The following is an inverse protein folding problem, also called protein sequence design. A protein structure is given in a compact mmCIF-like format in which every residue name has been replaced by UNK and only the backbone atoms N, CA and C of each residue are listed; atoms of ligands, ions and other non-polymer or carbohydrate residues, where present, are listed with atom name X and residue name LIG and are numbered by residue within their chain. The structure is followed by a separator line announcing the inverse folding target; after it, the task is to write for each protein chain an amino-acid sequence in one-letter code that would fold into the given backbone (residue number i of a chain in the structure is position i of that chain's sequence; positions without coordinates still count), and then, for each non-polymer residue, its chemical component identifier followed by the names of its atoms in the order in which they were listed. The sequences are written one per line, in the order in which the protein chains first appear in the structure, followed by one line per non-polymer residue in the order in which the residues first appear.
data_IF_897190295536
#
_entry.id   IF_897190295536
#
_cell.length_a   1.000
_cell.length_b   1.000
_cell.length_c   1.000
_cell.angle_alpha   90.00
_cell.angle_beta   90.00
_cell.angle_gamma   90.00
#
_symmetry.space_group_name_H-M   'P 1'
#
loop_
_entity.id
_entity.type
_entity.pdbx_description
1 polymer ?
#
# COMPACT_ATOMS: atom_id res chain seq x y z
N UNK A 1 6.95 -33.64 25.51
CA UNK A 1 7.77 -32.46 25.93
C UNK A 1 7.32 -31.04 26.99
N UNK A 2 8.17 -30.76 28.21
CA UNK A 2 7.95 -30.32 29.34
C UNK A 2 8.77 -28.98 29.12
N UNK A 3 7.83 -27.57 29.37
CA UNK A 3 8.35 -26.42 29.13
C UNK A 3 9.03 -26.09 30.35
N UNK A 4 10.14 -26.10 30.30
CA UNK A 4 11.19 -26.33 31.16
C UNK A 4 11.91 -24.33 31.40
N UNK A 5 11.80 -24.02 30.59
CA UNK A 5 11.73 -22.46 30.67
C UNK A 5 11.16 -21.21 29.96
N UNK A 6 10.77 -19.95 30.14
CA UNK A 6 10.28 -19.11 29.12
C UNK A 6 11.37 -18.19 29.54
N UNK A 7 11.99 -18.01 28.45
CA UNK A 7 12.92 -16.49 28.65
C UNK A 7 13.25 -15.38 27.54
N UNK A 8 13.20 -13.96 28.52
CA UNK A 8 13.27 -13.03 27.05
C UNK A 8 14.18 -13.57 25.79
N UNK A 9 13.78 -13.31 24.62
CA UNK A 9 14.66 -13.27 23.68
C UNK A 9 15.94 -11.88 23.83
N UNK A 10 16.96 -12.05 22.86
CA UNK A 10 17.57 -10.50 22.39
C UNK A 10 16.82 -9.82 22.25
N UNK A 11 16.89 -8.47 22.26
CA UNK A 11 16.08 -6.89 21.42
C UNK A 11 15.04 -6.76 22.68
N UNK A 12 14.47 -5.20 22.43
CA UNK A 12 13.28 -4.57 23.21
C UNK A 12 12.07 -5.63 23.56
N UNK A 13 11.98 -7.06 24.05
CA UNK A 13 11.14 -7.45 24.91
C UNK A 13 10.03 -8.19 24.11
N UNK A 14 9.57 -8.07 22.73
CA UNK A 14 8.78 -8.69 21.49
C UNK A 14 8.91 -10.50 21.65
N UNK A 15 9.94 -10.72 22.18
CA UNK A 15 10.07 -12.33 21.78
C UNK A 15 10.31 -13.24 22.72
N UNK A 16 9.66 -14.16 23.43
CA UNK A 16 10.23 -15.27 24.46
C UNK A 16 11.08 -16.80 23.61
N UNK A 17 11.74 -16.94 24.83
CA UNK A 17 12.36 -18.40 23.87
C UNK A 17 12.03 -19.15 25.25
N UNK A 18 11.74 -20.63 24.36
CA UNK A 18 10.97 -21.10 24.88
C UNK A 18 12.16 -22.82 24.75
N UNK A 19 12.22 -23.50 26.20
CA UNK A 19 12.99 -24.34 26.27
C UNK A 19 11.96 -25.80 26.56
N UNK A 20 12.08 -26.65 25.84
CA UNK A 20 11.26 -28.30 26.49
C UNK A 20 13.04 -28.82 27.16
N UNK A 21 12.07 -29.51 28.10
CA UNK A 21 13.51 -30.84 28.51
C UNK A 21 14.80 -29.91 28.63
N UNK A 22 15.06 -28.67 29.48
CA UNK A 22 16.01 -28.26 29.63
C UNK A 22 16.69 -27.55 28.54
N UNK A 23 16.25 -27.85 26.84
CA UNK A 23 17.31 -27.57 25.75
C UNK A 23 16.19 -26.25 25.21
N UNK A 24 17.23 -25.73 23.94
CA UNK A 24 16.11 -24.28 23.51
C UNK A 24 15.49 -25.16 22.35
N UNK A 25 13.93 -24.85 22.66
CA UNK A 25 13.56 -25.44 21.18
C UNK A 25 12.65 -24.36 20.19
N UNK A 26 12.25 -23.36 20.59
CA UNK A 26 11.80 -22.60 19.34
C UNK A 26 11.92 -21.03 20.33
N UNK A 27 11.54 -19.73 19.70
CA UNK A 27 11.11 -18.53 20.16
C UNK A 27 10.22 -17.86 19.57
N UNK A 28 9.25 -17.17 20.29
CA UNK A 28 7.80 -16.58 19.44
C UNK A 28 7.68 -15.49 19.78
N UNK A 29 6.61 -14.65 19.36
CA UNK A 29 6.67 -13.08 19.99
C UNK A 29 5.53 -13.70 21.40
N UNK A 30 5.74 -12.51 22.42
CA UNK A 30 5.40 -12.33 23.44
C UNK A 30 4.08 -12.36 23.59
N UNK A 31 3.42 -11.78 22.79
CA UNK A 31 1.90 -11.86 22.91
C UNK A 31 1.66 -13.07 22.02
N UNK A 32 1.79 -13.55 21.58
CA UNK A 32 1.48 -15.01 21.13
C UNK A 32 1.63 -15.85 22.37
N UNK A 33 3.18 -16.05 23.00
CA UNK A 33 2.87 -16.90 24.28
C UNK A 33 1.81 -16.45 25.21
N UNK A 34 1.44 -15.19 25.62
CA UNK A 34 0.66 -15.14 26.73
C UNK A 34 -0.61 -15.48 26.39
N UNK A 35 -1.20 -15.03 25.02
CA UNK A 35 -2.71 -15.87 24.31
C UNK A 35 -2.44 -17.38 24.11
N UNK A 36 -1.78 -17.69 23.81
CA UNK A 36 -1.34 -19.38 24.08
C UNK A 36 -1.50 -20.05 25.42
N UNK A 37 -1.45 -19.06 26.69
CA UNK A 37 -1.43 -19.13 28.23
C UNK A 37 -0.08 -20.21 27.87
N UNK A 38 0.93 -20.00 27.56
CA UNK A 38 2.54 -20.89 27.83
C UNK A 38 2.88 -20.84 28.95
N UNK A 39 3.02 -21.83 29.96
CA UNK A 39 3.20 -21.81 31.33
C UNK A 39 4.42 -22.85 31.48
N UNK A 40 5.46 -22.39 32.42
CA UNK A 40 6.79 -23.10 32.99
C UNK A 40 6.22 -24.43 32.98
N UNK A 41 6.53 -25.90 32.84
CA UNK A 41 5.84 -26.88 33.36
C UNK A 41 4.68 -27.43 32.91
N UNK A 42 3.98 -26.95 31.76
CA UNK A 42 3.14 -27.38 30.68
C UNK A 42 3.77 -28.26 29.88
N UNK A 43 3.07 -29.31 30.11
CA UNK A 43 3.47 -30.41 28.72
C UNK A 43 2.92 -30.18 27.13
N UNK A 44 4.09 -29.83 25.96
CA UNK A 44 3.52 -30.06 25.21
C UNK A 44 3.55 -30.77 24.33
N UNK A 45 2.53 -31.37 23.14
CA UNK A 45 2.63 -32.42 22.02
C UNK A 45 3.17 -32.01 21.10
N UNK A 46 3.50 -32.71 20.21
CA UNK A 46 4.12 -32.47 18.62
C UNK A 46 3.54 -31.90 18.25
N UNK A 47 2.39 -31.95 18.22
CA UNK A 47 1.07 -31.41 17.30
C UNK A 47 0.70 -29.96 17.90
N UNK A 48 0.93 -29.44 19.60
CA UNK A 48 0.62 -28.00 20.04
C UNK A 48 1.95 -27.48 20.11
N UNK A 49 3.20 -28.05 19.41
CA UNK A 49 4.76 -27.17 19.25
C UNK A 49 4.36 -27.00 17.82
N UNK A 50 3.48 -27.44 16.66
CA UNK A 50 3.67 -27.28 15.47
C UNK A 50 2.78 -25.91 15.62
N UNK A 51 1.43 -26.02 16.26
CA UNK A 51 0.18 -24.78 16.23
C UNK A 51 0.78 -23.67 16.68
N UNK A 52 1.78 -23.05 17.59
CA UNK A 52 2.38 -22.48 17.85
C UNK A 52 3.34 -22.11 17.36
N UNK A 53 4.35 -22.74 15.84
CA UNK A 53 4.66 -22.41 15.72
C UNK A 53 4.15 -21.67 14.05
N UNK A 54 3.04 -22.47 13.58
CA UNK A 54 1.94 -21.74 12.81
C UNK A 54 1.22 -20.22 13.39
N UNK A 55 0.88 -20.46 14.27
CA UNK A 55 -0.09 -19.01 15.02
C UNK A 55 1.48 -18.19 15.50
N UNK A 56 2.67 -18.00 15.83
CA UNK A 56 4.14 -17.46 15.60
C UNK A 56 3.97 -16.79 14.13
N UNK A 57 4.04 -17.06 13.57
CA UNK A 57 4.49 -17.58 11.51
C UNK A 57 3.44 -16.05 11.31
N UNK A 58 2.30 -16.38 11.46
CA UNK A 58 0.59 -16.11 11.07
C UNK A 58 0.45 -14.40 11.76
N UNK A 59 1.30 -14.38 13.20
CA UNK A 59 1.25 -12.89 14.06
C UNK A 59 2.61 -12.57 13.72
N UNK A 60 3.60 -12.86 13.05
CA UNK A 60 4.92 -11.86 12.44
C UNK A 60 4.45 -11.64 10.96
N UNK A 61 3.45 -12.24 10.26
CA UNK A 61 2.97 -11.81 9.31
C UNK A 61 2.17 -10.80 9.10
N UNK A 62 1.39 -10.54 10.18
CA UNK A 62 0.15 -9.93 10.39
C UNK A 62 1.09 -8.24 10.57
N UNK A 63 1.95 -8.33 11.85
CA UNK A 63 2.55 -7.25 12.23
C UNK A 63 3.13 -6.58 11.02
N UNK A 64 3.99 -7.00 10.44
CA UNK A 64 4.56 -7.03 9.47
C UNK A 64 3.47 -6.19 8.09
N UNK A 65 2.44 -6.54 7.81
CA UNK A 65 1.48 -5.83 7.18
C UNK A 65 1.20 -4.80 7.74
N UNK A 66 0.43 -4.78 8.87
CA UNK A 66 0.09 -3.44 9.87
C UNK A 66 1.17 -2.49 9.63
N UNK A 67 2.39 -3.06 9.71
CA UNK A 67 3.40 -1.63 9.68
C UNK A 67 3.71 -1.04 8.58
N UNK A 68 3.32 -1.93 7.28
CA UNK A 68 3.38 -1.73 6.28
C UNK A 68 2.21 -0.55 5.81
N UNK A 69 1.07 -0.84 6.18
CA UNK A 69 -0.15 -0.27 5.98
C UNK A 69 -0.29 1.12 7.22
N UNK A 70 0.54 1.08 7.96
CA UNK A 70 0.67 2.61 9.35
C UNK A 70 1.12 3.48 8.27
N UNK A 71 2.11 3.67 7.59
CA UNK A 71 2.45 4.48 6.52
C UNK A 71 1.33 5.63 5.18
N UNK A 72 0.69 4.59 4.64
CA UNK A 72 -0.67 4.69 3.81
C UNK A 72 -1.67 3.77 3.55
N UNK A 73 -3.12 3.82 2.89
CA UNK A 73 -3.34 2.80 2.43
C UNK A 73 -2.59 1.95 1.24
N UNK A 74 -3.05 0.99 1.28
CA UNK A 74 -2.40 0.09 0.05
C UNK A 74 -3.43 -0.95 -0.42
N UNK A 75 -3.40 -1.45 -1.75
CA UNK A 75 -3.59 -2.61 -2.42
C UNK A 75 -3.63 -3.45 -2.07
N UNK A 76 -4.51 -4.49 -1.62
CA UNK A 76 -4.32 -6.30 -1.60
C UNK A 76 -3.03 -6.65 -2.04
N UNK A 77 -3.10 -6.07 -3.23
CA UNK A 77 -1.70 -6.58 -4.27
C UNK A 77 -0.32 -6.44 -3.43
N UNK A 78 -0.37 -4.74 -3.14
CA UNK A 78 0.92 -4.06 -2.88
C UNK A 78 1.31 -4.88 -1.62
N UNK A 79 0.21 -5.10 -1.00
CA UNK A 79 0.11 -5.92 0.87
C UNK A 79 1.13 -7.50 0.61
N UNK A 80 0.79 -8.50 -0.45
CA UNK A 80 0.72 -9.73 -1.35
C UNK A 80 2.40 -9.78 -1.51
N UNK A 81 2.72 -8.90 -2.62
CA UNK A 81 3.77 -8.73 -3.24
C UNK A 81 4.96 -8.58 -1.85
N UNK A 82 4.67 -7.16 -0.94
CA UNK A 82 5.25 -7.35 0.29
C UNK A 82 5.75 -8.52 1.08
N UNK A 83 5.05 -9.05 1.55
CA UNK A 83 4.82 -10.17 2.18
C UNK A 83 5.70 -11.26 1.69
N UNK A 84 5.59 -11.73 0.53
CA UNK A 84 6.08 -12.09 -0.26
C UNK A 84 7.42 -12.00 -0.12
N UNK A 85 7.82 -10.84 -0.41
CA UNK A 85 9.58 -10.32 -0.67
C UNK A 85 10.36 -10.45 0.87
N UNK A 86 9.15 -10.94 1.71
CA UNK A 86 10.04 -11.11 3.04
C UNK A 86 9.85 -11.96 3.42
N UNK A 87 9.54 -13.16 3.09
CA UNK A 87 9.63 -14.86 2.63
C UNK A 87 9.09 -15.32 3.40
N UNK A 88 7.20 -14.55 4.06
CA UNK A 88 5.94 -15.28 4.41
C UNK A 88 5.60 -16.36 2.60
N UNK A 89 5.31 -17.15 3.15
CA UNK A 89 4.41 -18.25 2.92
C UNK A 89 3.32 -17.85 2.42
N UNK A 90 2.50 -18.59 1.38
CA UNK A 90 1.34 -17.84 0.39
C UNK A 90 0.10 -18.36 1.42
N UNK A 91 -0.34 -19.40 2.23
CA UNK A 91 -1.35 -19.47 3.22
C UNK A 91 -1.37 -18.51 4.08
N UNK A 92 0.15 -18.51 4.97
CA UNK A 92 -0.25 -17.27 5.37
C UNK A 92 -0.32 -16.02 5.29
N UNK A 93 0.04 -15.57 4.01
CA UNK A 93 -0.55 -14.23 3.33
C UNK A 93 -1.73 -14.28 3.08
N UNK A 94 -2.79 -15.12 2.63
CA UNK A 94 -3.76 -15.28 2.55
C UNK A 94 -4.46 -14.94 3.82
N UNK A 95 -4.12 -15.79 4.69
CA UNK A 95 -5.21 -15.50 6.43
C UNK A 95 -4.69 -14.36 6.63
N UNK A 96 -3.40 -13.76 6.32
CA UNK A 96 -3.38 -12.39 6.95
C UNK A 96 -4.69 -11.46 6.33
N UNK A 97 -4.43 -11.31 4.88
CA UNK A 97 -5.50 -10.53 4.12
C UNK A 97 -6.35 -10.89 4.39
N UNK A 98 -7.19 -12.15 4.60
CA UNK A 98 -8.63 -12.00 5.02
C UNK A 98 -8.85 -10.91 5.98
N UNK A 99 -8.10 -11.77 7.39
CA UNK A 99 -7.95 -10.69 8.54
C UNK A 99 -8.10 -9.63 8.51
N UNK A 100 -7.18 -8.65 7.55
CA UNK A 100 -7.08 -7.64 7.49
C UNK A 100 -8.82 -7.01 6.25
N UNK A 101 -9.07 -7.43 5.64
CA UNK A 101 -10.33 -7.30 5.22
C UNK A 101 -11.29 -7.39 6.36
N UNK A 102 -11.51 -8.62 6.57
CA UNK A 102 -12.45 -8.30 8.02
C UNK A 102 -12.40 -7.16 8.97
N UNK A 103 -11.38 -6.24 9.53
CA UNK A 103 -10.69 -5.63 10.08
C UNK A 103 -10.95 -4.06 8.97
N UNK A 104 -11.44 -4.70 7.96
CA UNK A 104 -11.68 -2.94 6.91
C UNK A 104 -10.62 -1.94 6.76
N UNK A 105 -9.26 -2.83 7.47
CA UNK A 105 -7.84 -2.34 6.76
C UNK A 105 -7.71 -2.55 5.67
N UNK A 106 -8.06 -3.25 4.60
CA UNK A 106 -7.53 -3.73 3.30
C UNK A 106 -8.85 -3.44 2.78
N UNK A 107 -9.10 -2.58 1.87
CA UNK A 107 -10.17 -2.73 1.07
C UNK A 107 -9.45 -1.71 -0.38
N UNK A 108 -9.66 -2.24 -1.75
CA UNK A 108 -9.19 -1.50 -2.94
C UNK A 108 -10.15 -0.87 -3.50
N UNK A 109 -11.44 -0.87 -3.17
CA UNK A 109 -12.12 0.32 -3.21
C UNK A 109 -11.92 1.84 -2.61
N UNK A 110 -11.79 1.51 -1.31
CA UNK A 110 -11.21 2.64 -0.33
C UNK A 110 -9.50 2.96 -1.23
N UNK A 111 -9.01 2.13 -0.97
CA UNK A 111 -7.71 2.48 -1.72
C UNK A 111 -7.41 2.84 -3.11
N UNK A 112 -8.38 2.79 -3.94
CA UNK A 112 -8.44 3.23 -5.25
C UNK A 112 -9.06 4.56 -5.22
N UNK A 113 -10.25 5.04 -4.63
CA UNK A 113 -10.77 6.13 -4.49
C UNK A 113 -10.05 6.90 -3.42
N UNK A 114 -8.50 6.65 -2.45
CA UNK A 114 -7.98 7.55 -1.85
C UNK A 114 -6.57 7.55 -3.08
N UNK A 115 -5.96 6.87 -3.95
CA UNK A 115 -4.71 6.98 -4.80
C UNK A 115 -6.03 8.24 -6.03
N UNK A 116 -7.08 8.33 -6.55
CA UNK A 116 -7.41 8.92 -7.44
C UNK A 116 -7.50 10.76 -6.52
N UNK A 117 -7.82 11.08 -5.46
CA UNK A 117 -8.00 11.79 -4.62
C UNK A 117 -6.79 12.66 -4.01
N UNK A 118 -5.82 11.88 -4.41
CA UNK A 118 -4.56 12.27 -3.76
C UNK A 118 -3.64 12.77 -5.38
N UNK A 119 -4.22 11.96 -6.07
CA UNK A 119 -3.50 12.03 -7.29
C UNK A 119 -4.18 13.45 -7.94
N UNK A 120 -5.65 13.78 -7.84
CA UNK A 120 -6.46 15.08 -8.43
C UNK A 120 -5.81 16.36 -7.06
N UNK A 121 -5.21 15.94 -5.95
CA UNK A 121 -5.11 17.06 -4.91
C UNK A 121 -3.65 17.57 -5.45
N UNK A 122 -2.57 16.52 -5.70
CA UNK A 122 -1.31 16.93 -5.46
C UNK A 122 -0.54 16.92 -6.85
N UNK A 123 -1.01 16.12 -7.66
CA UNK A 123 -0.10 16.01 -8.88
C UNK A 123 -1.48 15.05 -9.70
N UNK A 124 -2.28 16.07 -10.54
CA UNK A 124 -3.43 15.71 -11.26
C UNK A 124 -2.96 15.61 -12.38
N UNK A 125 -3.59 14.03 -13.23
CA UNK A 125 -3.29 13.21 -13.91
C UNK A 125 -4.52 13.26 -14.37
N UNK A 126 -4.69 12.30 -15.94
CA UNK A 126 -5.90 12.09 -17.14
C UNK A 126 -6.53 10.91 -16.01
N UNK A 127 -7.54 10.29 -16.53
CA UNK A 127 -8.83 9.39 -16.64
C UNK A 127 -7.14 7.88 -16.84
N UNK A 128 -7.35 8.03 -17.76
CA UNK A 128 -6.72 7.09 -18.98
C UNK A 128 -4.97 6.83 -17.77
N UNK A 129 -4.07 7.54 -17.25
CA UNK A 129 -3.31 7.13 -16.62
C UNK A 129 -3.23 7.09 -15.43
N UNK A 130 -4.41 7.71 -14.36
CA UNK A 130 -5.05 7.37 -13.25
C UNK A 130 -5.47 5.65 -13.02
N UNK A 131 -5.99 5.38 -14.05
CA UNK A 131 -6.76 3.85 -14.63
C UNK A 131 -5.63 3.05 -14.74
N UNK A 132 -4.64 3.84 -15.41
CA UNK A 132 -2.95 2.38 -15.53
C UNK A 132 -2.12 2.42 -14.48
N UNK A 133 -2.47 3.38 -13.94
CA UNK A 133 -1.54 3.31 -11.86
C UNK A 133 -2.23 2.25 -10.75
N UNK A 134 -3.66 2.57 -11.08
CA UNK A 134 -4.43 1.50 -10.87
C UNK A 134 -4.44 -0.21 -10.92
N UNK A 135 -4.35 -0.01 -11.98
CA UNK A 135 -4.22 -1.58 -12.78
C UNK A 135 -3.08 -2.00 -12.27
N UNK A 136 -1.54 -0.73 -12.39
CA UNK A 136 -0.09 -1.60 -11.68
C UNK A 136 -0.13 -1.42 -10.15
N UNK A 137 -1.36 -1.48 -9.94
CA UNK A 137 -1.27 -1.77 -8.10
C UNK A 137 -2.12 -3.01 -7.89
N UNK A 138 -2.44 -3.24 -9.10
CA UNK A 138 -3.34 -4.59 -8.73
C UNK A 138 -4.85 -4.65 -8.52
N UNK A 139 -5.65 -3.23 -8.75
CA UNK A 139 -6.81 -3.22 -8.26
C UNK A 139 -7.70 -3.23 -9.27
N UNK A 140 -8.76 -4.09 -9.12
CA UNK A 140 -9.63 -5.00 -10.57
C UNK A 140 -10.18 -4.03 -11.18
N UNK A 141 -10.27 -3.95 -12.60
CA UNK A 141 -11.30 -3.15 -13.33
C UNK A 141 -12.80 -3.02 -12.95
N UNK A 142 -13.91 -3.26 -12.52
CA UNK A 142 -14.82 -2.66 -12.55
C UNK A 142 -14.45 -2.00 -10.73
N UNK A 143 -13.65 -2.12 -10.37
CA UNK A 143 -13.37 -1.34 -8.92
C UNK A 143 -12.98 0.24 -9.72
N UNK A 144 -11.63 0.09 -10.71
CA UNK A 144 -11.43 1.13 -11.37
C UNK A 144 -12.29 2.19 -12.08
N UNK A 145 -13.09 1.27 -12.61
CA UNK A 145 -14.15 1.84 -13.62
C UNK A 145 -15.09 2.49 -12.69
N UNK A 146 -15.50 2.12 -11.56
CA UNK A 146 -16.81 2.98 -10.51
C UNK A 146 -15.90 3.89 -10.11
N UNK A 147 -14.38 4.16 -9.67
CA UNK A 147 -13.61 5.80 -8.98
C UNK A 147 -12.96 6.43 -10.32
N UNK A 148 -12.86 5.82 -11.57
CA UNK A 148 -12.04 7.18 -12.43
C UNK A 148 -13.04 7.69 -13.22
N UNK A 149 -14.01 7.04 -13.52
CA UNK A 149 -15.53 7.33 -14.39
C UNK A 149 -15.79 9.00 -13.58
N UNK A 150 -15.62 9.56 -12.62
CA UNK A 150 -15.68 10.81 -12.13
C UNK A 150 -14.28 11.69 -11.87
N UNK A 151 -13.56 11.84 -12.74
CA UNK A 151 -12.48 12.16 -13.22
C UNK A 151 -12.36 12.98 -14.33
N UNK A 152 -12.90 14.18 -14.22
CA UNK A 152 -12.58 15.33 -15.63
C UNK A 152 -11.55 15.41 -15.64
N UNK A 153 -11.09 15.42 -16.84
CA UNK A 153 -9.63 15.29 -17.52
C UNK A 153 -9.23 16.99 -18.32
N UNK A 154 -10.29 17.80 -18.19
CA UNK A 154 -10.57 19.14 -18.58
C UNK A 154 -10.16 19.66 -17.47
N UNK A 155 -11.00 19.70 -16.06
CA UNK A 155 -10.36 20.43 -15.07
C UNK A 155 -8.76 19.96 -14.92
N UNK A 156 -8.98 18.22 -14.31
CA UNK A 156 -7.59 17.82 -13.98
C UNK A 156 -6.55 18.71 -15.27
N UNK A 157 -6.05 18.54 -16.28
CA UNK A 157 -5.71 19.45 -17.24
C UNK A 157 -5.19 21.06 -16.62
N UNK A 158 -6.75 21.72 -17.03
CA UNK A 158 -6.06 22.86 -15.88
C UNK A 158 -5.57 22.93 -14.48
N UNK A 159 -5.80 22.38 -13.71
CA UNK A 159 -5.18 22.36 -12.68
C UNK A 159 -3.31 22.08 -12.63
N UNK A 160 -3.74 20.89 -13.24
CA UNK A 160 -2.30 20.57 -13.44
C UNK A 160 -1.13 21.52 -14.50
N UNK A 161 -1.42 22.44 -14.75
CA UNK A 161 -0.92 23.73 -15.70
C UNK A 161 -0.82 24.75 -14.95
N UNK A 162 -1.89 25.16 -13.66
CA UNK A 162 -1.50 26.14 -13.19
C UNK A 162 -0.29 26.62 -12.59
N UNK A 163 0.49 25.25 -12.01
CA UNK A 163 1.31 25.93 -11.28
C UNK A 163 2.83 25.70 -12.42
N UNK A 164 2.72 24.97 -13.36
CA UNK A 164 3.28 24.99 -14.46
C UNK A 164 3.77 26.04 -15.26
N UNK A 165 2.45 26.71 -15.86
CA UNK A 165 2.59 27.80 -16.75
C UNK A 165 2.97 28.84 -15.97
N UNK A 166 2.79 29.44 -14.93
CA UNK A 166 3.68 30.53 -14.37
C UNK A 166 5.04 29.77 -13.91
N UNK A 167 5.68 29.06 -14.44
CA UNK A 167 7.49 28.80 -14.54
C UNK A 167 7.51 28.99 -16.17
N UNK A 168 7.01 29.09 -17.42
CA UNK A 168 7.55 29.07 -18.49
C UNK A 168 7.44 30.93 -18.95
N UNK A 169 8.23 31.09 -19.47
CA UNK A 169 8.65 32.06 -20.24
C UNK A 169 7.37 32.93 -21.22
N UNK A 170 6.62 33.98 -20.99
CA UNK A 170 5.72 34.08 -21.77
C UNK A 170 6.26 35.10 -23.58
N UNK A 171 7.30 34.87 -23.31
CA UNK A 171 8.20 35.50 -24.75
C UNK A 171 7.77 35.04 -25.42
N UNK A 172 7.52 33.93 -25.94
CA UNK A 172 7.26 33.16 -27.34
C UNK A 172 6.02 31.79 -26.95
N UNK A 173 5.14 32.37 -27.92
CA UNK A 173 4.15 31.01 -27.82
C UNK A 173 4.69 29.70 -28.35
N UNK A 174 5.30 29.96 -29.12
CA UNK A 174 5.89 28.72 -29.52
C UNK A 174 6.67 27.52 -28.54
N UNK A 175 7.40 27.69 -27.97
CA UNK A 175 8.44 27.55 -26.59
C UNK A 175 7.36 27.17 -25.77
N UNK A 176 6.47 27.96 -25.23
CA UNK A 176 5.39 27.79 -23.90
C UNK A 176 4.89 26.71 -24.52
N UNK A 177 3.83 26.29 -25.60
CA UNK A 177 2.84 25.43 -26.09
C UNK A 177 3.85 24.16 -25.79
N UNK A 178 4.91 23.98 -26.62
CA UNK A 178 5.37 22.99 -26.56
C UNK A 178 6.12 22.38 -24.97
N UNK A 179 6.66 23.36 -23.91
CA UNK A 179 6.68 22.81 -23.22
C UNK A 179 5.58 22.54 -21.99
N UNK A 180 4.36 23.53 -21.95
CA UNK A 180 3.23 22.78 -21.30
C UNK A 180 2.61 21.85 -22.15
N UNK A 181 2.53 21.61 -23.49
CA UNK A 181 2.19 20.40 -24.02
C UNK A 181 3.11 19.21 -23.63
N UNK A 182 4.10 19.16 -23.62
CA UNK A 182 5.05 18.09 -22.93
C UNK A 182 4.99 17.61 -21.64
N UNK A 183 4.54 18.78 -20.90
CA UNK A 183 4.38 18.56 -19.62
C UNK A 183 2.85 17.82 -19.28
N UNK A 184 1.85 17.64 -20.08
CA UNK A 184 0.54 17.76 -19.82
C UNK A 184 0.52 16.23 -20.22
N UNK A 185 1.18 15.74 -21.78
CA UNK A 185 1.43 14.74 -22.25
C UNK A 185 1.97 13.24 -21.27
N UNK A 186 3.24 14.03 -20.35
CA UNK A 186 3.46 12.76 -19.58
C UNK A 186 2.50 12.40 -18.91
N UNK A 187 1.43 13.54 -18.19
CA UNK A 187 0.33 13.29 -17.39
C UNK A 187 -0.91 12.57 -17.75
N UNK A 188 -0.53 11.99 -19.03
CA UNK A 188 -1.82 11.68 -19.96
C UNK A 188 -2.60 12.07 -20.57
N UNK A 189 -2.56 13.42 -20.31
CA UNK A 189 -3.52 14.00 -21.12
C UNK A 189 -3.90 13.79 -22.85
N UNK A 190 -5.37 13.55 -23.34
CA UNK A 190 -5.42 13.35 -24.77
C UNK A 190 -5.35 15.12 -25.31
N UNK A 191 -4.59 14.97 -26.92
CA UNK A 191 -4.35 15.84 -27.65
C UNK A 191 -5.37 17.01 -27.32
N UNK A 192 -6.73 16.85 -27.63
CA UNK A 192 -7.35 17.72 -27.25
C UNK A 192 -7.59 18.70 -26.08
N UNK A 193 -7.87 18.14 -24.99
CA UNK A 193 -7.49 18.80 -23.91
C UNK A 193 -6.17 19.56 -23.55
N UNK A 194 -5.06 19.16 -24.31
CA UNK A 194 -3.61 19.63 -23.94
C UNK A 194 -4.20 21.16 -24.43
N UNK A 195 -4.43 20.56 -25.70
CA UNK A 195 -4.34 22.15 -27.02
C UNK A 195 -5.57 23.01 -26.07
N UNK A 196 -7.05 23.30 -25.84
CA UNK A 196 -7.57 23.54 -25.15
C UNK A 196 -7.25 24.35 -24.07
N UNK A 197 -6.54 23.77 -23.26
CA UNK A 197 -5.78 23.96 -21.51
C UNK A 197 -4.36 24.87 -21.88
N UNK A 198 -3.86 24.77 -22.89
CA UNK A 198 -2.86 25.51 -23.81
C UNK A 198 -3.28 26.46 -23.85
N UNK A 199 -4.46 26.66 -24.81
CA UNK A 199 -4.65 28.49 -25.46
C UNK A 199 -5.41 28.57 -24.48
N UNK A 200 -5.98 28.24 -23.53
CA UNK A 200 -6.60 28.91 -21.46
C UNK A 200 -5.86 29.62 -21.33
N UNK A 201 -4.59 28.92 -20.77
CA UNK A 201 -3.55 29.54 -20.16
C UNK A 201 -2.77 30.56 -20.75
N UNK A 202 -2.57 30.46 -21.84
CA UNK A 202 -2.24 31.31 -22.55
C UNK A 202 -2.89 33.03 -22.48
N UNK A 203 -3.93 32.63 -22.78
CA UNK A 203 -4.70 33.99 -22.52
C UNK A 203 -4.99 34.40 -21.15
N UNK A 204 -4.60 33.86 -20.26
CA UNK A 204 -5.14 34.11 -18.77
C UNK A 204 -3.70 34.74 -18.31
N UNK A 205 -2.54 33.95 -18.41
CA UNK A 205 -0.69 34.52 -18.18
C UNK A 205 -0.27 35.72 -19.39
N UNK A 206 -0.98 36.10 -20.37
CA UNK A 206 -0.72 37.04 -20.69
C UNK A 206 -1.43 38.60 -21.10
N UNK A 207 -2.68 38.47 -20.17
CA UNK A 207 -2.92 39.47 -19.63
C UNK A 207 -2.34 40.44 -18.43
#
# INVERSE_FOLDING_TARGET
MRITAIRGGRGRGKRVNVFLDGKFAFSLEAEVAVREGLQVDQELSASQTEALARSDHFHRCLNAAVYYLSYRPRSESEIRERLQRRGFNGDSIEAVIAKLKEQGLVDDMAFAQFWKDNRQSFSPRSRWLTRLELRQKGVADDIIDQVVDAVDDADSAYRAALSKARSLPLSDYQSFRRRLGDYLKRRGFGYEVINQTIGRMWQEESR
#
